data_IF_479100411698
#
_entry.id   IF_479100411698
#
_cell.length_a   1.000
_cell.length_b   1.000
_cell.length_c   1.000
_cell.angle_alpha   90.00
_cell.angle_beta   90.00
_cell.angle_gamma   90.00
#
_symmetry.space_group_name_H-M   'P 1'
#
loop_
_entity.id
_entity.type
_entity.pdbx_description
1 polymer ?
#
# COMPACT_ATOMS: atom_id res chain seq x y z
N UNK A 1 7.68 -1.05 -3.49
CA UNK A 1 7.05 -0.23 -4.39
C UNK A 1 7.68 0.72 -4.56
N UNK A 2 8.12 1.57 -5.71
CA UNK A 2 8.85 3.26 -5.40
C UNK A 2 7.82 4.30 -5.66
N UNK A 3 8.08 4.71 -4.33
CA UNK A 3 7.20 6.35 -4.05
C UNK A 3 8.52 7.56 -4.16
N UNK A 4 7.74 9.01 -4.99
CA UNK A 4 8.28 9.79 -4.98
C UNK A 4 7.87 10.87 -3.93
N UNK A 5 8.45 11.20 -2.56
CA UNK A 5 7.78 12.01 -1.64
C UNK A 5 7.65 13.86 -2.02
N UNK A 6 6.41 14.13 -2.55
CA UNK A 6 6.07 15.07 -2.98
C UNK A 6 6.10 16.28 -1.78
N UNK A 7 5.77 16.03 -1.01
CA UNK A 7 5.46 17.05 0.55
C UNK A 7 5.28 16.35 1.91
N UNK A 8 6.20 16.79 2.62
CA UNK A 8 6.39 16.43 4.16
C UNK A 8 5.32 17.20 4.60
N UNK A 9 4.29 16.74 5.24
CA UNK A 9 3.14 17.37 6.16
C UNK A 9 3.72 17.56 7.29
N UNK A 10 3.91 16.53 8.42
CA UNK A 10 4.32 16.72 9.59
C UNK A 10 5.60 15.33 9.97
N UNK A 11 6.40 16.02 10.66
CA UNK A 11 7.49 15.02 11.31
C UNK A 11 6.79 14.33 12.75
N UNK A 12 7.25 13.38 13.48
CA UNK A 12 7.48 12.43 14.46
C UNK A 12 8.97 12.14 15.04
N UNK A 13 9.10 11.32 15.85
CA UNK A 13 9.87 10.75 16.53
C UNK A 13 10.80 9.49 15.60
N UNK A 14 9.67 8.97 15.32
CA UNK A 14 10.10 7.61 13.84
C UNK A 14 9.18 7.62 12.76
N UNK A 15 8.59 8.51 12.30
CA UNK A 15 7.69 8.78 11.38
C UNK A 15 7.60 9.78 10.92
N UNK A 16 7.19 9.97 9.56
CA UNK A 16 6.86 11.15 9.09
C UNK A 16 5.24 11.21 8.39
N UNK A 17 4.35 12.46 7.92
CA UNK A 17 3.31 11.67 7.52
C UNK A 17 3.55 12.73 5.59
N UNK A 18 3.83 11.95 4.98
CA UNK A 18 3.65 12.68 3.97
C UNK A 18 2.86 12.47 2.61
N UNK A 19 3.05 13.17 1.85
CA UNK A 19 2.37 13.13 0.61
C UNK A 19 3.20 12.79 -0.70
N UNK A 20 2.72 11.27 -1.01
CA UNK A 20 3.76 10.49 -2.10
C UNK A 20 2.88 10.65 -3.54
N UNK A 21 3.83 10.52 -4.59
CA UNK A 21 3.44 10.20 -5.84
C UNK A 21 4.10 8.89 -6.73
N UNK A 22 3.23 7.72 -7.20
CA UNK A 22 3.85 6.96 -7.84
C UNK A 22 3.21 7.08 -9.33
N UNK A 23 3.48 5.87 -9.91
CA UNK A 23 3.20 5.83 -11.41
C UNK A 23 1.86 5.63 -11.30
N UNK A 24 1.35 5.45 -10.48
CA UNK A 24 -0.16 4.10 -10.29
C UNK A 24 -1.03 5.57 -9.82
N UNK A 25 -0.28 7.41 -9.24
CA UNK A 25 -1.30 8.18 -8.72
C UNK A 25 -0.39 8.55 -7.46
N UNK A 26 -1.32 9.46 -6.85
CA UNK A 26 -0.49 10.15 -5.52
C UNK A 26 -1.56 9.49 -4.14
N UNK A 27 -1.07 9.94 -3.42
CA UNK A 27 -1.58 9.37 -2.06
C UNK A 27 -0.87 10.01 -0.88
N UNK A 28 -1.52 9.98 0.14
CA UNK A 28 -1.22 10.58 2.32
C UNK A 28 -0.62 8.74 2.78
N UNK A 29 0.50 8.96 2.90
CA UNK A 29 0.43 8.03 4.08
C UNK A 29 1.57 8.07 5.43
N UNK A 30 1.64 7.34 6.35
CA UNK A 30 2.59 7.94 7.50
C UNK A 30 3.86 6.86 7.24
N UNK A 31 4.99 7.32 6.50
CA UNK A 31 6.47 6.76 6.27
C UNK A 31 7.09 6.65 7.43
N UNK A 32 7.37 5.32 7.82
CA UNK A 32 7.92 4.79 8.94
C UNK A 32 9.36 3.95 8.69
N UNK A 33 10.18 5.41 9.57
CA UNK A 33 11.77 4.59 9.08
C UNK A 33 12.71 6.57 8.81
N UNK A 34 14.06 6.51 8.71
CA UNK A 34 14.63 7.32 8.48
C UNK A 34 13.99 8.70 8.18
N UNK A 35 13.95 9.64 8.23
CA UNK A 35 12.96 11.14 8.20
C UNK A 35 13.53 11.29 6.31
N UNK A 36 12.43 11.09 5.79
CA UNK A 36 12.26 11.20 4.28
C UNK A 36 12.91 12.40 3.59
N UNK A 37 13.03 13.07 2.31
CA UNK A 37 13.18 14.38 2.20
C UNK A 37 12.20 14.17 0.92
N UNK A 38 11.92 15.43 0.38
CA UNK A 38 11.38 15.93 -0.89
C UNK A 38 12.02 15.68 -2.15
N UNK A 39 11.13 15.45 -2.70
CA UNK A 39 11.82 15.06 -4.33
C UNK A 39 12.58 13.69 -4.16
N UNK A 40 12.50 13.20 -3.47
CA UNK A 40 13.33 11.61 -3.00
C UNK A 40 12.76 10.54 -3.56
N UNK A 41 13.24 9.92 -4.29
CA UNK A 41 12.63 8.43 -4.51
C UNK A 41 13.36 7.18 -3.63
N UNK A 42 11.87 6.68 -2.70
CA UNK A 42 12.56 5.33 -1.60
C UNK A 42 11.36 4.18 -2.72
N UNK A 43 12.00 3.25 -2.34
CA UNK A 43 11.50 1.99 -3.09
C UNK A 43 11.04 1.63 -0.97
N UNK A 44 9.64 1.22 -1.41
CA UNK A 44 9.39 0.85 -0.05
C UNK A 44 7.79 -0.16 -0.06
N UNK A 45 7.81 -1.01 1.20
CA UNK A 45 7.28 -1.87 1.13
C UNK A 45 5.40 -1.24 1.91
N UNK A 46 4.43 -1.23 1.35
CA UNK A 46 3.16 -1.04 2.13
C UNK A 46 2.62 -2.29 2.64
N UNK A 47 2.47 -1.31 4.03
CA UNK A 47 1.81 -1.79 5.05
C UNK A 47 0.45 -1.48 4.97
N UNK A 48 -0.52 -2.22 4.83
CA UNK A 48 -2.36 -2.33 5.24
C UNK A 48 -2.40 -2.80 5.55
N UNK A 49 -2.68 -1.92 7.21
CA UNK A 49 -3.56 -2.02 8.56
C UNK A 49 -4.78 -1.70 7.94
N UNK A 50 -5.80 -1.93 7.18
CA UNK A 50 -6.87 -2.07 7.30
C UNK A 50 -7.65 -2.88 7.44
N UNK A 51 -9.13 -2.88 7.75
CA UNK A 51 -9.99 -4.08 8.27
C UNK A 51 -10.27 -3.96 6.96
N UNK A 52 -9.88 -5.63 6.68
CA UNK A 52 -10.67 -6.30 5.36
C UNK A 52 -11.57 -7.11 5.57
N UNK A 53 -12.71 -6.93 4.95
CA UNK A 53 -14.55 -7.56 4.77
C UNK A 53 -14.85 -7.72 3.63
N UNK A 54 -15.30 -9.01 3.09
CA UNK A 54 -15.41 -9.80 2.09
C UNK A 54 -17.04 -8.91 2.01
N UNK A 55 -17.05 -8.43 0.29
CA UNK A 55 -18.28 -7.93 0.10
C UNK A 55 -18.34 -6.42 0.43
N UNK A 56 -17.36 -6.05 1.06
CA UNK A 56 -17.00 -4.51 1.11
C UNK A 56 -15.71 -4.38 0.80
N UNK A 57 -14.90 -4.07 1.44
CA UNK A 57 -13.67 -3.46 0.75
C UNK A 57 -12.49 -5.04 0.32
N UNK A 58 -12.96 -5.94 0.58
CA UNK A 58 -11.99 -7.68 -0.05
C UNK A 58 -13.62 -8.15 -0.99
N UNK A 59 -13.36 -8.12 -2.62
CA UNK A 59 -13.77 -8.80 -3.47
C UNK A 59 -13.17 -9.76 -4.52
N UNK A 60 -13.68 -11.06 -5.13
CA UNK A 60 -12.77 -11.48 -5.97
C UNK A 60 -12.64 -10.86 -6.90
N UNK A 61 -10.92 -11.12 -7.46
CA UNK A 61 -11.17 -10.54 -9.21
C UNK A 61 -11.16 -11.56 -10.39
N UNK A 62 -11.56 -11.54 -11.47
CA UNK A 62 -10.92 -12.46 -12.38
C UNK A 62 -10.08 -12.14 -13.00
N UNK A 63 -9.51 -11.38 -12.57
CA UNK A 63 -7.56 -10.68 -13.02
C UNK A 63 -6.79 -12.20 -12.15
N UNK A 64 -5.77 -12.71 -13.05
CA UNK A 64 -4.87 -13.89 -12.11
C UNK A 64 -3.55 -13.13 -12.16
N UNK A 65 -3.76 -12.14 -12.33
CA UNK A 65 -2.19 -11.45 -12.12
C UNK A 65 -2.09 -10.20 -11.12
N UNK A 66 -1.16 -10.36 -9.74
CA UNK A 66 -1.39 -9.31 -9.19
C UNK A 66 -0.98 -7.77 -9.68
N UNK A 67 -1.79 -7.04 -9.36
CA UNK A 67 -1.64 -5.30 -10.16
C UNK A 67 -2.17 -4.54 -8.85
N UNK A 68 -1.48 -3.18 -8.83
CA UNK A 68 -2.04 -2.25 -8.37
C UNK A 68 -2.11 -1.44 -9.08
N UNK A 69 -3.36 -0.46 -9.07
CA UNK A 69 -4.23 0.44 -10.36
C UNK A 69 -4.68 1.36 -9.34
N UNK A 70 -4.67 3.07 -9.76
CA UNK A 70 -5.53 3.40 -9.74
C UNK A 70 -7.19 3.52 -10.45
N UNK A 71 -8.23 4.01 -10.11
CA UNK A 71 -9.60 4.09 -11.05
C UNK A 71 -10.49 4.78 -9.80
N UNK A 72 -10.94 6.07 -10.49
CA UNK A 72 -12.29 6.79 -9.72
C UNK A 72 -11.92 7.38 -8.21
N UNK A 73 -10.36 7.47 -8.35
CA UNK A 73 -9.72 8.27 -6.79
C UNK A 73 -9.94 6.83 -5.87
N UNK A 74 -9.90 5.95 -6.53
CA UNK A 74 -9.37 4.57 -5.54
C UNK A 74 -8.23 3.84 -6.01
N UNK A 75 -7.46 3.59 -5.22
CA UNK A 75 -6.44 2.61 -5.38
C UNK A 75 -6.69 0.94 -5.11
N UNK A 76 -6.64 -0.05 -5.82
CA UNK A 76 -6.98 -1.02 -6.51
C UNK A 76 -6.22 -2.23 -6.26
N UNK A 77 -5.97 -2.98 -5.56
CA UNK A 77 -4.97 -4.28 -5.13
C UNK A 77 -5.65 -5.35 -5.80
N UNK A 78 -5.01 -5.82 -6.93
CA UNK A 78 -5.55 -7.47 -6.90
C UNK A 78 -4.45 -8.26 -6.24
N UNK A 79 -4.36 -9.27 -5.98
CA UNK A 79 -3.37 -10.23 -5.45
C UNK A 79 -3.92 -11.51 -4.92
N UNK A 80 -3.28 -12.62 -4.96
CA UNK A 80 -4.10 -14.23 -4.62
C UNK A 80 -3.99 -13.92 -3.24
N UNK A 81 -5.19 -14.57 -2.85
CA UNK A 81 -5.19 -15.08 -1.22
C UNK A 81 -4.69 -16.95 -0.88
N UNK A 82 -3.57 -16.25 -0.15
CA UNK A 82 -3.00 -18.04 -0.04
C UNK A 82 -3.99 -18.45 1.30
N UNK A 83 -4.78 -19.38 1.32
CA UNK A 83 -5.02 -19.95 2.37
C UNK A 83 -3.94 -20.92 2.88
N UNK A 84 -3.93 -21.20 4.38
CA UNK A 84 -2.81 -22.06 5.00
C UNK A 84 -3.52 -23.16 4.76
N UNK A 85 -3.16 -24.15 4.14
CA UNK A 85 -3.57 -25.68 4.65
C UNK A 85 -3.18 -26.04 5.91
N UNK A 86 -4.22 -26.22 6.76
CA UNK A 86 -4.24 -27.07 7.70
C UNK A 86 -3.77 -28.44 7.67
N UNK A 87 -2.14 -28.83 7.73
CA UNK A 87 -2.13 -30.06 7.85
C UNK A 87 -2.69 -30.87 9.04
N UNK A 88 -3.98 -31.48 8.61
CA UNK A 88 -4.26 -32.74 9.26
C UNK A 88 -3.36 -33.53 9.94
N UNK A 89 -3.14 -33.55 10.94
CA UNK A 89 -1.81 -34.13 11.72
C UNK A 89 -2.66 -35.91 11.86
N UNK A 90 -2.78 -36.89 10.91
CA UNK A 90 -3.53 -38.39 11.14
C UNK A 90 -2.56 -39.08 11.71
#
# INVERSE_FOLDING_TARGET
MNITVTQIIKYSSNEAQIEYSTVYGTGISTFIGPQPKKKQVYDVELDINDNIYWGDNLVTSKKRAPSIYHENGKTLITAELLSKMTTAVS
#
